data_IF_208353722787
#
_entry.id   IF_208353722787
#
_cell.length_a   1.000
_cell.length_b   1.000
_cell.length_c   1.000
_cell.angle_alpha   90.00
_cell.angle_beta   90.00
_cell.angle_gamma   90.00
#
_symmetry.space_group_name_H-M   'P 1'
#
loop_
_entity.id
_entity.type
_entity.pdbx_description
1 polymer ?
#
# COMPACT_ATOMS: atom_id res chain seq x y z
N UNK A 1 -6.24 6.67 32.67
CA UNK A 1 -7.15 5.32 33.26
C UNK A 1 -5.60 4.05 32.83
N UNK A 2 -6.12 3.19 33.52
CA UNK A 2 -5.10 1.99 33.27
C UNK A 2 -6.16 0.83 32.32
N UNK A 3 -5.13 0.04 31.42
CA UNK A 3 -6.13 -0.13 30.62
C UNK A 3 -7.03 -1.60 30.54
N UNK A 4 -7.00 -2.02 31.95
CA UNK A 4 -8.15 -3.08 32.66
C UNK A 4 -9.04 -1.73 32.92
N UNK A 5 -9.54 -0.83 33.23
CA UNK A 5 -10.43 -0.18 33.77
C UNK A 5 -11.10 0.93 32.30
N UNK A 6 -10.28 0.46 31.29
CA UNK A 6 -10.60 0.70 29.85
C UNK A 6 -11.58 -0.22 29.51
N UNK A 7 -10.74 -0.83 29.58
CA UNK A 7 -11.45 -3.09 29.18
C UNK A 7 -12.95 -2.86 29.62
N UNK A 8 -13.15 -2.95 31.05
CA UNK A 8 -14.10 -2.67 31.99
C UNK A 8 -14.97 -1.73 31.69
N UNK A 9 -14.81 -0.86 31.00
CA UNK A 9 -15.47 0.58 30.90
C UNK A 9 -16.49 -0.49 29.44
N UNK A 10 -15.50 -0.58 28.46
CA UNK A 10 -16.25 -1.01 27.70
C UNK A 10 -17.37 -1.99 27.59
N UNK A 11 -16.75 -3.09 28.44
CA UNK A 11 -17.35 -4.11 27.91
C UNK A 11 -18.90 -3.44 29.02
N UNK A 12 -18.67 -2.41 30.01
CA UNK A 12 -20.24 -2.01 30.86
C UNK A 12 -20.99 -1.72 29.20
N UNK A 13 -20.21 -0.65 28.34
CA UNK A 13 -21.09 0.11 27.45
C UNK A 13 -21.43 -0.69 25.97
N UNK A 14 -20.77 -1.43 25.97
CA UNK A 14 -21.26 -2.85 25.33
C UNK A 14 -22.77 -3.50 25.54
N UNK A 15 -23.12 -3.03 27.49
CA UNK A 15 -24.20 -4.25 27.36
C UNK A 15 -23.76 -5.64 28.18
N UNK A 16 -22.41 -5.54 28.57
CA UNK A 16 -22.10 -6.72 29.33
C UNK A 16 -21.28 -8.07 28.74
N UNK A 17 -20.48 -8.71 29.44
CA UNK A 17 -20.19 -9.75 28.91
C UNK A 17 -20.96 -11.32 27.63
N UNK A 18 -22.27 -10.72 28.49
CA UNK A 18 -23.29 -11.97 27.74
C UNK A 18 -23.66 -10.97 26.23
N UNK A 19 -23.05 -10.23 25.74
CA UNK A 19 -23.50 -9.30 24.98
C UNK A 19 -22.28 -9.93 23.98
N UNK A 20 -21.47 -10.21 24.18
CA UNK A 20 -20.37 -10.82 23.62
C UNK A 20 -20.17 -11.96 23.15
N UNK A 21 -20.32 -12.00 21.60
CA UNK A 21 -20.21 -13.81 20.97
C UNK A 21 -18.73 -13.92 21.01
N UNK A 22 -18.35 -12.92 19.86
CA UNK A 22 -16.44 -12.91 19.38
C UNK A 22 -16.15 -11.29 20.04
N UNK A 23 -14.48 -11.83 20.10
CA UNK A 23 -13.68 -10.75 20.36
C UNK A 23 -12.54 -10.70 19.43
N UNK A 24 -12.03 -10.22 18.72
CA UNK A 24 -10.88 -10.36 18.29
C UNK A 24 -10.24 -8.97 18.19
N UNK A 25 -8.79 -9.04 17.96
CA UNK A 25 -7.61 -7.47 18.01
C UNK A 25 -7.45 -7.53 16.66
N UNK A 26 -6.70 -6.64 16.29
CA UNK A 26 -5.84 -6.41 15.17
C UNK A 26 -5.28 -4.89 15.61
N UNK A 27 -3.77 -4.64 15.21
CA UNK A 27 -2.93 -3.67 14.84
C UNK A 27 -4.12 -2.37 15.51
N UNK A 28 -4.82 -1.69 15.11
CA UNK A 28 -5.57 -0.55 15.98
C UNK A 28 -6.68 -0.57 16.37
N UNK A 29 -7.37 -2.03 16.29
CA UNK A 29 -9.09 -2.14 16.43
C UNK A 29 -9.30 -3.36 17.32
N UNK A 30 -10.05 -3.22 17.90
CA UNK A 30 -10.75 -4.28 18.79
C UNK A 30 -12.53 -4.29 18.18
N UNK A 31 -12.37 -5.37 17.41
CA UNK A 31 -13.38 -6.45 16.63
C UNK A 31 -14.47 -7.23 17.51
N UNK A 32 -15.65 -6.89 17.61
CA UNK A 32 -16.65 -7.68 18.57
C UNK A 32 -17.66 -7.70 17.46
N UNK A 33 -18.17 -9.08 17.67
CA UNK A 33 -19.32 -9.60 17.71
C UNK A 33 -20.04 -9.85 18.34
N UNK A 34 -21.18 -8.63 18.60
CA UNK A 34 -22.69 -8.76 19.82
C UNK A 34 -23.64 -9.95 19.46
N UNK A 35 -24.52 -9.71 20.26
CA UNK A 35 -25.41 -10.36 20.37
C UNK A 35 -26.88 -9.59 19.85
N UNK A 36 -26.91 -8.87 20.67
CA UNK A 36 -27.87 -7.69 20.81
C UNK A 36 -26.88 -6.05 20.29
N UNK A 37 -27.18 -5.39 19.41
CA UNK A 37 -26.40 -3.73 19.28
C UNK A 37 -27.48 -2.71 19.69
N UNK A 38 -28.40 -2.79 20.06
CA UNK A 38 -29.21 -1.88 20.76
C UNK A 38 -28.65 -1.50 22.21
N UNK A 39 -28.09 -2.67 22.55
CA UNK A 39 -27.40 -2.19 24.08
C UNK A 39 -25.86 -1.49 23.92
N UNK A 40 -25.41 -0.86 22.79
CA UNK A 40 -24.33 -0.76 22.74
C UNK A 40 -24.58 1.14 22.98
N UNK A 41 -23.74 1.64 23.84
CA UNK A 41 -24.01 2.89 24.05
C UNK A 41 -22.87 3.33 23.17
N UNK A 42 -22.85 4.44 22.02
CA UNK A 42 -21.76 4.81 21.49
C UNK A 42 -21.28 5.70 21.65
N UNK A 43 -22.17 6.90 23.06
CA UNK A 43 -21.54 8.61 23.54
C UNK A 43 -20.59 7.61 24.16
N UNK A 44 -21.06 7.30 25.25
CA UNK A 44 -19.60 6.65 26.74
C UNK A 44 -18.82 5.84 25.94
N UNK A 45 -18.90 5.24 24.98
CA UNK A 45 -17.52 4.31 23.90
C UNK A 45 -16.76 5.76 23.60
N UNK A 46 -17.36 6.72 22.52
CA UNK A 46 -16.45 8.31 22.19
C UNK A 46 -16.00 8.82 22.88
N UNK A 47 -16.68 9.01 24.12
CA UNK A 47 -16.10 9.79 25.15
C UNK A 47 -14.65 9.46 26.19
N UNK A 48 -14.48 7.73 25.73
CA UNK A 48 -13.06 7.64 26.17
C UNK A 48 -11.82 7.80 25.52
N UNK A 49 -10.69 8.75 26.34
CA UNK A 49 -9.76 9.22 25.86
C UNK A 49 -8.80 8.21 25.03
N UNK A 50 -9.18 6.76 25.01
CA UNK A 50 -8.19 6.21 24.49
C UNK A 50 -8.78 5.70 22.83
N UNK A 51 -10.11 5.81 23.10
CA UNK A 51 -10.88 5.29 21.51
C UNK A 51 -10.81 7.00 20.37
N UNK A 52 -10.69 6.43 19.44
CA UNK A 52 -10.17 7.27 18.36
C UNK A 52 -11.37 7.19 17.52
N UNK A 53 -12.52 5.95 17.68
CA UNK A 53 -14.22 6.19 17.10
C UNK A 53 -14.92 5.03 16.92
N UNK A 54 -15.47 4.60 16.72
CA UNK A 54 -16.10 3.43 16.79
C UNK A 54 -16.81 3.39 14.92
N UNK A 55 -16.68 2.23 14.77
CA UNK A 55 -17.34 1.51 13.00
C UNK A 55 -18.52 0.01 13.31
N UNK A 56 -19.53 0.37 12.69
CA UNK A 56 -20.42 -0.96 13.11
C UNK A 56 -19.93 -1.75 11.49
N UNK A 57 -20.21 -2.96 11.68
CA UNK A 57 -20.02 -3.80 10.78
C UNK A 57 -20.99 -5.09 10.35
N UNK A 58 -21.71 -4.72 9.50
CA UNK A 58 -23.50 -5.64 9.63
C UNK A 58 -24.96 -5.79 10.85
N UNK A 59 -25.04 -6.53 10.91
CA UNK A 59 -25.69 -7.10 12.24
C UNK A 59 -25.50 -6.76 13.81
N UNK A 60 -24.21 -7.82 13.42
CA UNK A 60 -23.71 -7.36 14.92
C UNK A 60 -21.97 -6.83 15.21
N UNK A 61 -21.44 -6.22 14.08
CA UNK A 61 -20.04 -5.80 14.10
C UNK A 61 -19.90 -4.95 14.84
N UNK A 62 -18.81 -4.70 15.74
CA UNK A 62 -18.54 -3.06 16.27
C UNK A 62 -17.28 -3.03 15.84
N UNK A 63 -16.36 -2.59 15.56
CA UNK A 63 -14.98 -2.58 15.65
C UNK A 63 -14.79 -0.60 16.59
N UNK A 64 -13.97 -1.37 17.88
CA UNK A 64 -13.08 0.08 18.44
C UNK A 64 -11.89 0.19 17.98
N UNK A 65 -12.38 1.60 17.18
CA UNK A 65 -10.81 2.07 17.28
C UNK A 65 -9.58 2.53 17.89
N UNK A 66 -8.10 2.22 17.98
CA UNK A 66 -7.54 3.11 19.34
C UNK A 66 -6.18 3.12 18.32
N UNK A 67 -4.90 3.99 18.68
CA UNK A 67 -3.88 4.05 18.40
C UNK A 67 -3.02 2.73 18.16
N UNK A 68 -2.26 2.73 17.29
CA UNK A 68 -1.04 1.45 17.52
C UNK A 68 -0.55 1.38 18.66
N UNK A 69 -0.64 -0.13 19.18
CA UNK A 69 0.49 -0.66 20.35
C UNK A 69 -0.80 -0.40 21.73
N UNK A 70 -1.68 0.57 21.47
CA UNK A 70 -2.80 0.51 22.84
C UNK A 70 -4.04 -0.52 22.77
N UNK A 71 -4.22 -1.18 21.67
CA UNK A 71 -5.54 -1.86 21.78
C UNK A 71 -4.88 -3.58 22.23
N UNK A 72 -3.48 -3.62 22.08
CA UNK A 72 -3.00 -4.99 22.65
C UNK A 72 -3.34 -5.28 24.04
N UNK A 73 -3.06 -3.78 25.15
CA UNK A 73 -2.69 -3.93 25.86
C UNK A 73 -4.25 -3.85 26.93
N UNK A 74 -5.25 -3.47 26.10
CA UNK A 74 -6.54 -3.46 26.83
C UNK A 74 -7.09 -4.65 26.24
N UNK A 75 -7.02 -5.46 25.03
CA UNK A 75 -7.56 -6.38 24.70
C UNK A 75 -7.23 -8.04 25.81
N UNK A 76 -5.98 -7.86 26.16
CA UNK A 76 -5.88 -8.72 27.50
C UNK A 76 -6.56 -8.87 28.45
N UNK A 77 -7.09 -7.69 29.20
CA UNK A 77 -7.92 -7.18 30.16
C UNK A 77 -9.11 -7.61 29.56
N UNK A 78 -9.54 -6.73 28.52
CA UNK A 78 -11.25 -7.18 28.01
C UNK A 78 -11.66 -8.83 27.78
N UNK A 79 -10.60 -9.64 27.44
CA UNK A 79 -10.22 -10.89 26.92
C UNK A 79 -10.63 -11.44 28.14
N UNK A 80 -9.89 -11.92 29.50
CA UNK A 80 -9.80 -12.01 30.74
C UNK A 80 -11.43 -11.71 31.49
N UNK A 81 -12.28 -10.22 31.15
CA UNK A 81 -13.34 -10.09 31.31
C UNK A 81 -14.83 -10.95 30.66
N UNK A 82 -14.29 -11.08 29.58
CA UNK A 82 -15.54 -11.99 28.69
C UNK A 82 -15.29 -12.98 28.98
N UNK A 83 -14.05 -14.28 29.32
CA UNK A 83 -13.72 -15.33 29.87
C UNK A 83 -13.58 -16.24 28.17
N UNK A 84 -12.86 -16.66 28.56
CA UNK A 84 -12.04 -17.82 26.85
C UNK A 84 -12.65 -18.26 26.79
N UNK A 85 -13.80 -18.06 25.86
CA UNK A 85 -14.72 -19.35 24.65
C UNK A 85 -15.32 -18.35 23.81
N UNK A 86 -14.57 -18.49 22.62
CA UNK A 86 -14.71 -18.79 21.49
C UNK A 86 -13.54 -18.72 20.59
N UNK A 87 -12.89 -19.43 20.15
CA UNK A 87 -11.80 -19.60 19.17
C UNK A 87 -12.71 -19.90 17.91
N UNK A 88 -13.75 -19.36 17.76
CA UNK A 88 -14.27 -19.82 16.10
C UNK A 88 -13.68 -18.94 15.36
N UNK A 89 -13.38 -19.53 13.93
CA UNK A 89 -13.17 -18.82 13.04
C UNK A 89 -13.68 -17.89 12.19
N UNK A 90 -12.57 -16.46 11.82
CA UNK A 90 -13.44 -15.59 11.06
C UNK A 90 -14.41 -15.59 10.47
N UNK A 91 -15.48 -14.81 10.27
CA UNK A 91 -16.74 -15.11 9.34
C UNK A 91 -16.38 -14.17 8.12
N UNK A 92 -16.91 -14.85 6.81
CA UNK A 92 -16.21 -14.40 5.65
C UNK A 92 -16.35 -13.11 5.31
N UNK A 93 -15.45 -12.28 5.38
CA UNK A 93 -16.22 -10.90 4.28
C UNK A 93 -16.71 -10.47 3.17
N UNK A 94 -17.68 -9.84 3.92
CA UNK A 94 -18.70 -9.49 3.45
C UNK A 94 -18.40 -8.13 2.69
N UNK A 95 -18.62 -7.66 1.19
CA UNK A 95 -18.67 -6.41 0.85
C UNK A 95 -19.02 -5.56 1.43
N UNK A 96 -18.17 -4.59 1.46
CA UNK A 96 -18.48 -3.02 2.41
C UNK A 96 -20.37 -2.95 1.56
N UNK A 97 -21.36 -3.03 2.30
CA UNK A 97 -22.25 -2.32 2.12
C UNK A 97 -22.58 -0.83 1.88
N UNK A 98 -22.50 -0.05 0.83
CA UNK A 98 -22.80 1.44 0.63
C UNK A 98 -23.60 2.26 1.46
N UNK A 99 -23.14 2.31 2.84
CA UNK A 99 -23.19 3.15 3.69
C UNK A 99 -22.43 4.35 4.06
N UNK A 100 -22.85 5.44 3.73
CA UNK A 100 -22.30 6.97 3.81
C UNK A 100 -21.54 6.95 4.75
N UNK A 101 -20.83 6.79 5.04
CA UNK A 101 -19.57 7.05 6.55
C UNK A 101 -19.21 8.62 6.43
N UNK A 102 -20.26 8.91 7.66
CA UNK A 102 -20.42 10.22 8.67
C UNK A 102 -19.63 9.75 9.54
N UNK A 103 -18.46 10.82 9.37
CA UNK A 103 -16.93 10.91 10.20
C UNK A 103 -18.16 11.94 10.92
N UNK A 104 -18.05 12.09 12.48
CA UNK A 104 -17.96 12.95 13.22
C UNK A 104 -16.60 13.43 13.88
N UNK A 105 -15.63 14.28 13.44
CA UNK A 105 -14.68 14.45 13.61
C UNK A 105 -14.99 15.19 15.30
N UNK A 106 -15.13 14.45 16.29
CA UNK A 106 -14.63 15.59 17.76
C UNK A 106 -13.47 16.46 17.49
N UNK A 107 -14.01 17.77 17.57
CA UNK A 107 -12.49 18.71 17.75
C UNK A 107 -12.04 18.68 19.28
N UNK A 108 -11.33 17.66 19.71
CA UNK A 108 -10.23 17.56 21.20
C UNK A 108 -9.82 18.87 21.17
N UNK A 109 -9.63 19.75 21.70
CA UNK A 109 -8.73 20.76 21.75
C UNK A 109 -7.20 20.47 22.60
N UNK A 110 -6.40 19.89 21.36
CA UNK A 110 -4.78 20.15 21.08
C UNK A 110 -4.31 21.13 22.20
N UNK A 111 -4.17 21.39 23.19
CA UNK A 111 -3.31 22.69 23.59
C UNK A 111 -2.33 22.17 24.02
N UNK A 112 -1.46 22.18 22.73
CA UNK A 112 0.43 22.14 23.16
C UNK A 112 0.93 23.19 22.97
N UNK A 113 1.24 23.23 24.00
CA UNK A 113 2.00 24.99 24.04
C UNK A 113 3.19 24.63 23.76
N UNK A 114 3.76 25.43 22.58
CA UNK A 114 5.04 25.92 22.04
C UNK A 114 5.83 27.07 23.08
N UNK A 115 6.85 26.09 24.32
CA UNK A 115 7.09 27.29 25.13
C UNK A 115 8.37 27.98 23.92
N UNK A 116 8.02 29.22 23.41
CA UNK A 116 9.07 30.62 23.23
C UNK A 116 9.39 31.44 24.59
N UNK A 117 11.01 31.02 24.57
CA UNK A 117 11.78 31.92 25.02
C UNK A 117 11.35 33.63 25.54
N UNK A 118 11.03 34.01 26.75
CA UNK A 118 11.50 35.28 27.05
C UNK A 118 11.83 35.81 28.48
N UNK A 119 13.05 36.38 28.46
CA UNK A 119 13.51 36.66 30.12
C UNK A 119 12.87 37.81 30.44
N UNK A 120 12.56 37.81 31.43
CA UNK A 120 12.96 39.37 32.62
C UNK A 120 12.08 38.66 34.38
N UNK A 121 13.48 38.52 35.24
CA UNK A 121 13.02 39.60 36.39
C UNK A 121 12.16 39.35 37.44
N UNK A 122 12.38 39.36 38.55
CA UNK A 122 11.98 39.66 39.69
C UNK A 122 11.16 39.17 40.85
N UNK A 123 11.65 38.91 42.11
CA UNK A 123 11.06 38.98 43.59
C UNK A 123 9.99 37.82 44.48
N UNK A 124 10.90 36.88 44.92
CA UNK A 124 10.24 37.08 46.53
C UNK A 124 8.99 37.11 46.96
N UNK A 125 8.30 35.75 47.37
CA UNK A 125 7.71 36.30 48.65
C UNK A 125 6.53 34.64 49.14
N UNK A 126 7.35 34.25 50.40
CA UNK A 126 6.44 33.05 50.85
C UNK A 126 5.26 33.42 50.42
N UNK A 127 4.78 31.40 51.53
CA UNK A 127 3.98 31.59 51.91
C UNK A 127 3.93 29.87 52.02
N UNK A 128 3.85 28.96 53.16
CA UNK A 128 3.40 27.97 54.05
C UNK A 128 2.10 27.35 53.41
N UNK A 129 1.87 26.08 53.28
CA UNK A 129 1.50 25.15 54.60
C UNK A 129 1.22 23.49 54.05
N UNK A 130 1.68 22.82 55.27
CA UNK A 130 1.33 21.87 55.59
C UNK A 130 -0.58 21.31 55.30
N UNK A 131 -0.22 19.93 54.85
CA UNK A 131 -0.87 18.81 55.75
C UNK A 131 -1.36 17.73 55.09
N UNK A 132 -0.63 16.03 55.58
CA UNK A 132 -0.84 15.27 55.28
C UNK A 132 -2.03 14.78 55.71
N UNK A 133 -2.86 13.21 55.80
CA UNK A 133 -3.26 12.38 56.31
C UNK A 133 -3.37 11.15 55.46
N UNK A 134 -3.12 10.21 55.10
CA UNK A 134 -2.93 8.82 56.26
C UNK A 134 -4.37 7.80 56.37
N UNK A 135 -3.96 6.85 56.49
CA UNK A 135 -5.00 5.76 56.35
C UNK A 135 -6.06 5.21 55.49
N UNK A 136 -6.04 3.94 55.03
CA UNK A 136 -5.60 2.59 55.31
C UNK A 136 -7.09 1.97 55.79
N UNK A 137 -7.50 0.65 55.09
CA UNK A 137 -7.82 -0.20 56.14
C UNK A 137 -7.67 -1.38 54.67
N UNK A 138 -7.83 -2.88 55.55
CA UNK A 138 -7.82 -4.26 54.88
C UNK A 138 -9.81 -4.81 55.16
N UNK A 139 -9.46 -5.78 54.55
CA UNK A 139 -10.33 -7.29 55.01
C UNK A 139 -10.90 -7.92 53.60
N UNK A 140 -10.07 -8.97 53.43
CA UNK A 140 -10.03 -10.60 53.33
C UNK A 140 -11.78 -10.85 53.85
N UNK A 141 -11.99 -11.65 52.87
CA UNK A 141 -12.74 -13.26 53.15
C UNK A 141 -13.11 -14.20 52.29
N UNK A 142 -12.70 -15.33 52.41
CA UNK A 142 -12.51 -16.80 51.59
C UNK A 142 -13.86 -16.92 52.01
N UNK A 143 -14.51 -17.73 50.82
CA UNK A 143 -14.98 -19.47 50.79
C UNK A 143 -14.33 -20.23 49.96
N UNK A 144 -14.64 -21.18 50.01
CA UNK A 144 -14.54 -22.83 49.06
C UNK A 144 -16.07 -23.40 48.61
N UNK A 145 -16.03 -23.79 47.78
CA UNK A 145 -16.15 -25.40 47.77
C UNK A 145 -16.73 -25.91 46.40
N UNK A 146 -16.09 -27.33 46.59
CA UNK A 146 -16.70 -28.36 45.24
C UNK A 146 -16.65 -28.26 43.76
N UNK A 147 -16.49 -29.63 43.91
CA UNK A 147 -16.13 -30.11 42.25
C UNK A 147 -17.48 -31.16 42.15
N UNK A 148 -17.57 -31.80 40.89
CA UNK A 148 -18.01 -33.00 40.62
C UNK A 148 -18.95 -32.48 39.41
N UNK A 149 -18.70 -33.32 38.17
CA UNK A 149 -18.41 -34.77 37.47
C UNK A 149 -18.59 -34.73 35.97
N UNK A 150 -17.80 -35.34 35.22
CA UNK A 150 -18.47 -35.83 34.17
C UNK A 150 -19.15 -36.83 33.90
N UNK A 151 -20.20 -37.00 33.24
CA UNK A 151 -19.42 -38.15 32.26
C UNK A 151 -19.68 -37.89 30.60
N UNK A 152 -18.84 -39.13 30.27
CA UNK A 152 -18.44 -39.45 28.83
C UNK A 152 -19.78 -40.65 28.14
N UNK A 153 -19.98 -40.50 26.94
CA UNK A 153 -20.33 -41.80 26.42
C UNK A 153 -20.62 -41.30 24.36
N UNK A 154 -19.45 -42.01 23.56
CA UNK A 154 -20.02 -42.72 22.57
C UNK A 154 -20.56 -42.34 21.31
N UNK A 155 -20.27 -42.64 20.03
CA UNK A 155 -20.06 -43.53 18.76
C UNK A 155 -21.59 -43.17 17.99
N UNK A 156 -21.58 -42.95 16.91
CA UNK A 156 -21.41 -43.89 15.92
C UNK A 156 -21.59 -42.64 14.56
N UNK A 157 -20.53 -43.02 13.48
CA UNK A 157 -20.21 -44.42 12.19
C UNK A 157 -20.77 -43.58 10.97
N UNK A 158 -20.01 -43.46 10.12
CA UNK A 158 -20.35 -43.64 8.52
C UNK A 158 -21.11 -42.87 7.80
N UNK A 159 -20.45 -41.86 6.91
CA UNK A 159 -20.37 -41.79 5.08
C UNK A 159 -18.82 -41.77 4.80
N UNK A 160 -18.81 -42.68 3.88
CA UNK A 160 -17.74 -42.25 2.58
C UNK A 160 -18.38 -41.33 1.66
N UNK A 161 -17.09 -40.37 1.16
CA UNK A 161 -16.96 -40.16 -0.01
C UNK A 161 -15.50 -39.90 -0.43
N UNK A 162 -15.69 -40.25 -2.01
CA UNK A 162 -14.08 -40.54 -2.50
C UNK A 162 -13.47 -39.26 -2.40
N UNK A 163 -12.43 -39.48 -2.63
CA UNK A 163 -11.38 -38.17 -3.37
C UNK A 163 -11.31 -37.91 -4.43
N UNK A 164 -11.84 -36.77 -4.93
CA UNK A 164 -11.21 -36.01 -6.79
C UNK A 164 -9.92 -35.90 -6.74
N UNK A 165 -9.22 -36.88 -7.47
CA UNK A 165 -7.72 -36.75 -7.66
C UNK A 165 -7.49 -35.09 -8.48
N UNK A 166 -6.68 -34.85 -8.43
CA UNK A 166 -5.62 -33.44 -8.82
C UNK A 166 -5.83 -33.29 -10.17
N UNK A 167 -5.29 -35.09 -10.44
CA UNK A 167 -4.88 -35.61 -11.58
C UNK A 167 -6.24 -34.72 -12.99
N UNK A 168 -7.46 -34.91 -12.63
CA UNK A 168 -8.94 -34.94 -13.34
C UNK A 168 -8.64 -33.31 -13.73
N UNK A 169 -8.64 -32.51 -12.57
CA UNK A 169 -8.58 -30.56 -13.24
C UNK A 169 -7.61 -30.67 -13.94
N UNK A 170 -6.58 -30.87 -14.14
CA UNK A 170 -5.30 -30.78 -14.79
C UNK A 170 -5.73 -31.34 -16.03
N UNK A 171 -6.20 -32.44 -16.75
CA UNK A 171 -6.47 -32.78 -17.80
C UNK A 171 -7.42 -32.12 -18.11
N UNK A 172 -8.64 -31.25 -17.73
CA UNK A 172 -9.29 -30.35 -17.95
C UNK A 172 -8.97 -29.17 -18.32
N UNK A 173 -7.63 -29.13 -17.72
CA UNK A 173 -7.32 -27.42 -18.07
C UNK A 173 -6.47 -27.25 -19.20
N UNK A 174 -5.83 -28.54 -19.28
CA UNK A 174 -4.53 -28.47 -20.69
C UNK A 174 -5.85 -28.53 -21.73
N UNK A 175 -6.75 -29.16 -21.73
CA UNK A 175 -8.24 -29.63 -22.80
C UNK A 175 -8.28 -28.19 -23.51
N UNK A 176 -8.75 -27.04 -22.39
CA UNK A 176 -8.77 -25.90 -22.58
C UNK A 176 -7.59 -24.85 -23.24
N UNK A 177 -6.56 -25.02 -22.75
CA UNK A 177 -5.63 -24.81 -23.47
C UNK A 177 -5.37 -24.99 -24.89
N UNK A 178 -5.71 -26.01 -25.15
CA UNK A 178 -5.17 -26.72 -26.65
C UNK A 178 -6.62 -26.13 -28.10
N UNK A 179 -7.53 -25.89 -27.23
CA UNK A 179 -8.66 -25.27 -27.48
C UNK A 179 -8.44 -23.89 -27.69
N UNK A 180 -7.98 -23.42 -27.05
CA UNK A 180 -7.59 -21.89 -27.36
C UNK A 180 -6.35 -21.55 -28.07
N UNK A 181 -5.68 -22.51 -28.17
CA UNK A 181 -4.56 -22.52 -29.33
C UNK A 181 -4.93 -22.58 -30.72
N UNK A 182 -5.75 -23.94 -30.45
CA UNK A 182 -6.08 -23.86 -31.87
C UNK A 182 -7.02 -22.91 -32.79
N UNK A 183 -7.60 -21.86 -31.90
CA UNK A 183 -8.60 -21.04 -31.96
C UNK A 183 -7.92 -20.00 -32.72
N UNK A 184 -6.68 -19.30 -31.89
CA UNK A 184 -5.60 -18.64 -32.71
C UNK A 184 -4.82 -18.57 -33.90
N UNK A 185 -4.74 -19.96 -34.42
CA UNK A 185 -4.24 -20.73 -35.66
C UNK A 185 -5.37 -20.63 -36.90
N UNK A 186 -6.56 -20.39 -36.34
CA UNK A 186 -8.10 -20.17 -37.51
C UNK A 186 -8.12 -18.68 -37.73
N UNK A 187 -7.43 -17.65 -36.66
CA UNK A 187 -7.66 -16.36 -36.93
C UNK A 187 -6.68 -15.82 -37.88
N UNK A 188 -5.23 -16.43 -37.96
CA UNK A 188 -4.09 -15.80 -38.10
C UNK A 188 -3.86 -16.00 -40.16
N UNK A 189 -5.29 -17.28 -40.69
CA UNK A 189 -4.80 -17.76 -41.54
C UNK A 189 -5.77 -17.10 -42.68
N UNK A 190 -7.06 -16.11 -42.17
CA UNK A 190 -8.35 -15.49 -42.48
C UNK A 190 -7.24 -13.86 -43.12
N UNK A 191 -6.32 -13.03 -42.78
CA UNK A 191 -5.99 -12.04 -43.19
C UNK A 191 -5.08 -12.00 -44.45
N UNK A 192 -4.56 -12.80 -45.50
CA UNK A 192 -3.21 -12.99 -46.18
C UNK A 192 -4.15 -12.92 -47.91
N UNK A 193 -5.75 -12.97 -47.94
CA UNK A 193 -6.52 -13.36 -49.15
C UNK A 193 -7.10 -11.89 -49.43
N UNK A 194 -6.64 -11.04 -49.90
CA UNK A 194 -7.45 -9.74 -50.41
C UNK A 194 -6.41 -8.35 -50.73
N UNK A 195 -5.89 -8.32 -51.77
CA UNK A 195 -5.62 -7.23 -52.19
C UNK A 195 -4.95 -7.62 -53.63
N UNK A 196 -5.11 -7.96 -55.00
CA UNK A 196 -4.44 -8.15 -56.09
C UNK A 196 -5.38 -7.70 -57.40
N UNK A 197 -5.94 -6.82 -58.09
CA UNK A 197 -6.08 -6.47 -59.25
C UNK A 197 -6.16 -4.94 -59.19
N UNK A 198 -5.69 -4.42 -60.04
CA UNK A 198 -6.22 -3.68 -61.22
C UNK A 198 -5.07 -2.35 -61.82
N UNK A 199 -4.49 -2.91 -63.14
CA UNK A 199 -3.88 -1.83 -63.84
C UNK A 199 -4.59 -1.55 -65.28
N UNK A 200 -4.31 0.20 -64.67
CA UNK A 200 -4.72 0.82 -66.46
C UNK A 200 -3.46 2.27 -66.33
N UNK A 201 -2.23 2.71 -66.91
CA UNK A 201 -2.25 3.42 -67.74
C UNK A 201 -2.33 5.13 -68.11
N UNK A 202 -1.50 5.44 -68.63
CA UNK A 202 -1.29 6.71 -69.27
C UNK A 202 0.27 7.98 -68.34
N UNK A 203 1.38 7.96 -69.04
CA UNK A 203 1.39 9.14 -70.09
C UNK A 203 1.52 10.57 -69.07
N UNK A 204 2.56 10.71 -68.89
CA UNK A 204 3.90 11.64 -69.85
C UNK A 204 4.51 12.41 -68.98
N UNK A 205 5.87 12.80 -69.53
CA UNK A 205 6.66 13.81 -69.41
C UNK A 205 6.54 14.96 -68.20
N UNK A 206 7.69 14.86 -67.88
CA UNK A 206 8.73 16.38 -67.72
C UNK A 206 9.98 16.34 -67.25
N UNK A 207 10.96 16.68 -67.83
CA UNK A 207 12.16 17.20 -67.65
C UNK A 207 12.68 18.12 -66.49
N UNK A 208 13.72 17.85 -66.29
CA UNK A 208 14.57 19.40 -65.77
C UNK A 208 15.35 19.39 -64.45
N UNK A 209 16.57 18.61 -64.19
CA UNK A 209 17.77 19.84 -63.79
C UNK A 209 17.45 19.79 -61.86
N UNK A 210 18.58 19.52 -61.39
CA UNK A 210 20.15 19.73 -61.32
C UNK A 210 20.62 19.04 -60.72
N UNK A 211 22.18 18.72 -61.00
CA UNK A 211 23.07 18.01 -59.92
C UNK A 211 23.12 18.93 -58.79
N UNK A 212 23.83 17.92 -57.63
CA UNK A 212 24.81 18.69 -56.71
C UNK A 212 25.41 17.54 -55.88
N UNK A 213 26.87 18.00 -56.14
CA UNK A 213 28.29 16.66 -55.74
C UNK A 213 28.03 16.43 -54.19
N UNK A 214 28.56 15.44 -54.47
CA UNK A 214 29.05 14.55 -52.95
C UNK A 214 30.43 15.40 -52.66
N UNK A 215 29.44 15.29 -51.06
CA UNK A 215 30.92 15.40 -50.06
C UNK A 215 30.88 14.01 -48.91
N UNK A 216 31.23 13.00 -49.28
CA UNK A 216 31.65 11.95 -48.16
C UNK A 216 32.24 12.42 -47.25
N UNK A 217 31.60 13.18 -46.09
CA UNK A 217 32.67 14.10 -45.11
C UNK A 217 32.32 12.85 -43.97
N UNK A 218 33.11 12.58 -43.47
CA UNK A 218 33.50 11.78 -42.39
C UNK A 218 32.77 11.89 -41.79
N UNK A 219 31.57 11.00 -40.53
CA UNK A 219 30.78 12.00 -39.85
C UNK A 219 31.68 12.50 -38.83
N UNK A 220 30.83 13.94 -38.38
CA UNK A 220 31.53 14.66 -37.24
C UNK A 220 31.83 14.48 -35.81
N UNK A 221 32.90 14.46 -35.46
CA UNK A 221 32.91 13.81 -33.90
C UNK A 221 31.72 13.66 -32.91
N UNK A 222 30.95 15.10 -32.99
CA UNK A 222 29.53 14.89 -32.55
C UNK A 222 28.67 13.65 -33.21
N UNK A 223 28.57 13.57 -34.11
CA UNK A 223 27.93 12.60 -34.66
C UNK A 223 27.96 10.74 -34.69
N UNK A 224 29.47 10.84 -34.59
CA UNK A 224 30.19 9.60 -33.40
C UNK A 224 29.50 9.55 -32.35
N UNK A 225 29.61 10.28 -31.76
CA UNK A 225 29.25 10.21 -30.05
C UNK A 225 28.30 9.89 -30.10
N UNK A 226 26.78 11.36 -30.89
CA UNK A 226 25.74 10.83 -30.94
C UNK A 226 25.23 9.16 -31.12
N UNK A 227 25.74 8.44 -31.93
CA UNK A 227 25.66 7.16 -32.68
C UNK A 227 25.81 6.20 -31.72
N UNK A 228 26.87 6.41 -30.67
CA UNK A 228 27.59 5.78 -30.25
C UNK A 228 26.52 5.61 -28.63
N UNK A 229 26.37 6.69 -28.14
CA UNK A 229 25.59 6.90 -26.94
C UNK A 229 24.03 5.90 -27.45
N UNK A 230 24.00 6.41 -28.74
CA UNK A 230 22.40 5.39 -28.53
C UNK A 230 22.52 4.31 -28.65
N UNK A 231 23.35 3.80 -28.88
CA UNK A 231 24.09 2.44 -28.82
C UNK A 231 24.11 2.03 -27.53
N UNK A 232 24.53 2.49 -26.99
CA UNK A 232 24.75 2.35 -25.83
C UNK A 232 23.59 2.35 -24.65
N UNK A 233 23.10 3.02 -25.21
CA UNK A 233 21.62 3.43 -24.13
C UNK A 233 20.80 2.35 -25.02
N UNK A 234 20.61 1.84 -26.63
CA UNK A 234 19.69 0.53 -26.75
C UNK A 234 19.90 -0.82 -26.39
N UNK A 235 20.90 -0.92 -25.23
CA UNK A 235 21.43 -2.15 -24.71
C UNK A 235 20.64 -2.29 -23.31
N UNK A 236 20.87 -0.76 -22.58
CA UNK A 236 20.16 -0.70 -21.47
C UNK A 236 18.93 -0.73 -20.68
N UNK A 237 18.42 -0.96 -20.01
CA UNK A 237 16.80 -1.73 -19.82
C UNK A 237 16.58 -0.72 -17.87
N UNK A 238 15.93 -0.26 -17.81
CA UNK A 238 15.22 0.51 -16.65
C UNK A 238 14.31 0.01 -16.37
N UNK A 239 13.93 -0.29 -15.00
CA UNK A 239 12.91 -0.49 -14.09
C UNK A 239 12.08 0.43 -13.43
N UNK A 240 10.95 0.93 -13.86
CA UNK A 240 9.68 1.66 -13.19
C UNK A 240 9.02 1.32 -12.00
N UNK A 241 9.21 1.17 -10.65
CA UNK A 241 8.83 0.88 -9.74
C UNK A 241 7.53 1.87 -9.16
N UNK A 242 6.86 1.66 -8.73
CA UNK A 242 5.71 2.02 -7.73
C UNK A 242 5.08 1.57 -6.27
N UNK A 243 4.60 2.08 -5.68
CA UNK A 243 4.46 1.96 -4.31
C UNK A 243 2.72 1.76 -3.86
N UNK A 244 2.41 1.98 -2.96
CA UNK A 244 1.28 1.88 -2.76
C UNK A 244 0.26 2.96 -3.19
N UNK A 245 -1.29 2.23 -3.95
CA UNK A 245 -2.09 3.66 -3.88
C UNK A 245 -1.94 4.27 -5.19
N UNK A 246 -0.52 4.08 -6.16
CA UNK A 246 -0.47 4.66 -7.51
C UNK A 246 -1.19 4.26 -8.22
N UNK A 247 -1.32 2.88 -8.37
CA UNK A 247 -3.09 2.43 -9.18
C UNK A 247 -3.89 3.52 -9.14
N UNK A 248 -4.34 3.97 -8.23
CA UNK A 248 -5.35 4.80 -7.98
C UNK A 248 -5.61 5.94 -8.59
N UNK A 249 -4.59 6.55 -9.35
CA UNK A 249 -4.51 7.74 -10.05
C UNK A 249 -5.65 7.92 -11.34
N UNK A 250 -6.32 9.34 -11.08
CA UNK A 250 -7.17 10.18 -11.87
C UNK A 250 -8.71 9.17 -11.44
N UNK A 251 -8.59 8.49 -10.19
CA UNK A 251 -9.67 8.02 -9.63
C UNK A 251 -9.76 9.29 -8.09
N UNK A 252 -8.41 8.81 -7.85
CA UNK A 252 -8.38 9.44 -6.03
C UNK A 252 -8.19 11.13 -6.05
N UNK A 253 -8.57 11.68 -5.52
CA UNK A 253 -8.43 13.15 -5.21
C UNK A 253 -8.25 13.63 -6.67
N UNK A 254 -8.86 13.89 -7.66
CA UNK A 254 -8.53 14.32 -9.05
C UNK A 254 -7.84 16.06 -9.26
N UNK A 255 -8.45 16.63 -8.40
CA UNK A 255 -7.68 18.16 -8.19
C UNK A 255 -6.44 18.23 -7.46
N UNK A 256 -5.97 16.98 -7.34
CA UNK A 256 -4.63 17.07 -6.25
C UNK A 256 -3.28 16.57 -7.11
N UNK A 257 -4.27 15.34 -8.00
CA UNK A 257 -2.94 14.47 -8.84
C UNK A 257 -3.43 14.50 -10.08
N UNK A 258 -4.23 15.14 -10.29
CA UNK A 258 -5.39 15.16 -11.95
C UNK A 258 -5.94 14.37 -12.82
N UNK A 259 -6.54 14.35 -13.55
CA UNK A 259 -7.47 13.31 -14.10
C UNK A 259 -6.70 12.16 -14.87
N UNK A 260 -4.73 12.26 -14.94
CA UNK A 260 -4.26 11.69 -15.22
C UNK A 260 -4.53 9.75 -14.58
N UNK A 261 -4.16 8.66 -15.44
CA UNK A 261 -4.76 7.57 -15.04
C UNK A 261 -3.26 6.69 -14.80
N UNK A 262 -2.86 5.68 -14.41
CA UNK A 262 -1.95 4.60 -13.92
C UNK A 262 -1.32 4.62 -15.62
N UNK A 263 -2.49 3.69 -16.11
CA UNK A 263 -1.90 3.62 -17.62
C UNK A 263 -1.52 5.14 -18.33
N UNK A 264 -1.98 5.88 -18.32
CA UNK A 264 -1.42 7.05 -19.05
C UNK A 264 -0.09 7.29 -18.50
N UNK A 265 0.20 7.03 -17.10
CA UNK A 265 1.73 6.66 -16.32
C UNK A 265 3.00 5.91 -17.54
N UNK A 266 1.99 4.60 -17.47
CA UNK A 266 3.31 3.59 -18.08
C UNK A 266 3.12 4.06 -19.26
N UNK A 267 2.44 4.45 -20.10
CA UNK A 267 2.38 5.15 -21.86
C UNK A 267 3.51 6.16 -21.60
N UNK A 268 3.78 6.91 -20.82
CA UNK A 268 4.33 8.22 -20.44
C UNK A 268 5.91 7.46 -20.66
N UNK A 269 6.05 6.78 -19.34
CA UNK A 269 7.32 6.21 -19.23
C UNK A 269 7.62 5.60 -20.61
N UNK A 270 7.06 4.51 -21.32
CA UNK A 270 7.62 3.62 -22.27
C UNK A 270 8.05 4.42 -23.30
N UNK A 271 6.90 5.87 -23.69
CA UNK A 271 7.24 6.37 -24.32
C UNK A 271 8.20 6.64 -24.71
N UNK A 272 8.52 7.19 -23.32
CA UNK A 272 9.76 8.65 -22.94
C UNK A 272 11.13 8.24 -22.99
N UNK A 273 11.11 6.73 -22.18
CA UNK A 273 12.12 5.52 -22.48
C UNK A 273 12.86 5.06 -24.09
N UNK A 274 11.85 5.22 -24.67
CA UNK A 274 12.11 4.94 -26.19
C UNK A 274 12.35 6.23 -26.71
N UNK A 275 12.15 7.31 -26.81
CA UNK A 275 12.83 8.34 -26.87
C UNK A 275 14.25 9.15 -26.96
N UNK A 276 14.30 8.72 -25.42
CA UNK A 276 15.55 8.58 -25.05
C UNK A 276 16.76 7.85 -25.24
N UNK A 277 15.82 6.78 -25.76
CA UNK A 277 17.06 5.48 -26.40
C UNK A 277 17.28 4.00 -25.69
N UNK A 278 16.60 3.84 -24.40
CA UNK A 278 16.25 3.09 -23.85
C UNK A 278 15.88 1.39 -24.29
N UNK A 279 17.05 0.06 -24.18
CA UNK A 279 16.23 -1.06 -25.06
C UNK A 279 14.99 -1.28 -24.50
N UNK A 280 14.98 -1.32 -23.19
CA UNK A 280 13.59 -1.58 -22.62
C UNK A 280 13.34 -0.95 -21.75
N UNK A 281 11.99 -0.35 -20.89
CA UNK A 281 11.62 0.06 -19.93
C UNK A 281 9.77 -0.58 -18.98
N UNK A 282 10.18 -1.52 -18.02
CA UNK A 282 9.17 -1.83 -17.43
C UNK A 282 8.57 -0.67 -16.42
N UNK A 283 7.31 -1.60 -16.13
CA UNK A 283 6.50 -0.44 -15.16
C UNK A 283 6.11 -1.88 -14.13
N UNK A 284 6.19 -1.55 -12.61
CA UNK A 284 5.68 -2.50 -12.17
C UNK A 284 4.99 -1.45 -10.94
N UNK A 285 3.87 -2.11 -10.07
CA UNK A 285 3.21 -1.44 -9.14
C UNK A 285 2.54 -2.26 -8.02
N UNK A 286 2.91 -1.97 -7.13
CA UNK A 286 1.96 -3.33 -5.75
C UNK A 286 1.81 -2.38 -4.68
N UNK A 287 0.57 -2.86 -3.87
CA UNK A 287 0.08 -2.10 -2.60
C UNK A 287 1.26 -3.20 -1.53
N UNK A 288 1.49 -4.41 -1.75
CA UNK A 288 2.29 -5.08 -1.19
C UNK A 288 3.80 -4.57 -0.99
N UNK A 289 3.77 -4.35 0.01
CA UNK A 289 5.78 -4.30 0.40
C UNK A 289 6.82 -5.49 0.08
N UNK A 290 6.96 -6.62 0.23
CA UNK A 290 7.05 -7.83 0.08
C UNK A 290 7.18 -8.04 -1.84
N UNK A 291 6.41 -7.63 -2.61
CA UNK A 291 6.08 -7.81 -3.66
C UNK A 291 7.32 -7.07 -4.19
N UNK A 292 7.03 -5.53 -4.11
CA UNK A 292 8.10 -4.33 -4.21
C UNK A 292 9.06 -4.89 -3.85
N UNK A 293 9.71 -5.39 -3.00
CA UNK A 293 11.20 -6.22 -2.28
C UNK A 293 11.69 -7.10 -3.34
N UNK A 294 10.54 -8.25 -3.41
CA UNK A 294 10.89 -9.52 -4.30
C UNK A 294 11.21 -8.73 -6.04
N UNK A 295 10.62 -7.76 -6.67
CA UNK A 295 10.69 -7.14 -7.54
C UNK A 295 12.02 -6.45 -7.47
N UNK A 296 12.67 -5.35 -6.50
CA UNK A 296 13.69 -5.09 -6.23
C UNK A 296 15.28 -6.14 -6.60
N UNK A 297 14.79 -7.12 -5.82
CA UNK A 297 15.91 -8.18 -5.87
C UNK A 297 15.99 -9.09 -7.18
N UNK A 298 14.51 -9.03 -7.92
CA UNK A 298 14.70 -9.53 -8.97
C UNK A 298 15.56 -8.90 -10.67
N UNK A 299 15.48 -7.92 -10.23
CA UNK A 299 16.18 -6.51 -11.19
C UNK A 299 17.42 -6.78 -10.99
N UNK A 300 18.71 -7.10 -10.04
CA UNK A 300 19.10 -7.74 -10.10
C UNK A 300 19.99 -8.59 -11.26
N UNK A 301 21.00 -7.94 -11.97
CA UNK A 301 21.35 -8.49 -13.12
C UNK A 301 20.32 -8.49 -14.69
N UNK A 302 19.03 -7.89 -14.66
CA UNK A 302 18.11 -7.52 -15.78
C UNK A 302 17.85 -6.15 -15.88
N UNK A 303 18.42 -5.30 -14.90
CA UNK A 303 17.62 -3.83 -14.95
C UNK A 303 19.53 -3.14 -14.82
N UNK A 304 19.39 -2.02 -15.58
CA UNK A 304 20.96 -1.27 -15.18
C UNK A 304 20.10 0.12 -14.46
N UNK A 305 19.66 0.58 -14.28
CA UNK A 305 18.84 1.49 -13.57
C UNK A 305 17.18 1.50 -13.01
N UNK A 306 16.41 1.88 -11.47
CA UNK A 306 15.58 1.99 -11.13
C UNK A 306 14.92 3.56 -11.06
N UNK A 307 13.84 3.25 -11.17
CA UNK A 307 13.14 4.77 -11.08
C UNK A 307 11.89 4.61 -9.98
N UNK A 308 12.09 4.76 -8.97
CA UNK A 308 11.25 4.44 -7.86
C UNK A 308 10.10 5.57 -7.01
N UNK A 309 8.77 5.44 -7.60
CA UNK A 309 8.20 5.78 -6.74
C UNK A 309 7.29 5.74 -5.66
N UNK A 310 8.01 5.45 -4.15
CA UNK A 310 7.62 4.34 -3.29
C UNK A 310 6.10 4.47 -2.48
N UNK A 311 5.58 5.92 -3.20
CA UNK A 311 4.38 6.21 -2.01
C UNK A 311 4.67 6.31 -0.54
N UNK A 312 3.84 5.34 0.34
CA UNK A 312 3.75 6.00 1.63
C UNK A 312 4.63 4.96 2.36
N UNK A 313 5.55 3.70 1.36
CA UNK A 313 6.64 3.33 1.98
C UNK A 313 7.64 3.88 2.14
N UNK A 314 7.95 5.28 1.33
CA UNK A 314 8.82 6.55 1.37
C UNK A 314 9.16 6.16 2.87
N UNK A 315 7.67 6.65 3.80
CA UNK A 315 8.35 7.25 4.74
C UNK A 315 8.34 6.16 6.04
N UNK A 316 8.25 4.36 5.79
CA UNK A 316 8.07 3.41 6.80
C UNK A 316 9.00 2.56 6.06
N UNK A 317 9.35 2.30 5.45
CA UNK A 317 9.82 1.02 4.55
C UNK A 317 11.55 0.86 5.03
N UNK A 318 12.27 0.49 5.81
CA UNK A 318 13.44 0.08 5.62
C UNK A 318 13.93 -1.41 5.09
N UNK A 319 12.59 -1.87 4.91
CA UNK A 319 13.24 -3.42 3.91
C UNK A 319 13.52 -3.06 2.64
N UNK A 320 12.70 -2.10 1.99
CA UNK A 320 12.88 -1.49 0.70
C UNK A 320 14.10 -0.79 0.76
N UNK A 321 14.63 -0.23 1.69
CA UNK A 321 15.77 0.54 1.50
C UNK A 321 17.13 -0.69 1.59
N UNK A 322 16.56 -1.52 2.01
CA UNK A 322 17.69 -2.45 2.57
C UNK A 322 17.84 -3.58 1.22
N UNK A 323 16.76 -3.50 0.66
CA UNK A 323 16.96 -4.32 -1.08
C UNK A 323 17.08 -3.50 -1.59
N UNK A 324 17.01 -2.12 -1.94
CA UNK A 324 18.14 -1.14 -3.02
C UNK A 324 19.93 -1.78 -2.98
N UNK A 325 19.80 -1.58 -1.24
CA UNK A 325 21.12 -1.26 -0.97
C UNK A 325 21.80 -2.52 -1.29
N UNK A 326 21.32 -3.60 -1.40
CA UNK A 326 21.76 -4.88 -2.09
C UNK A 326 22.30 -4.85 -3.33
N UNK A 327 21.20 -4.80 -4.16
CA UNK A 327 21.53 -4.75 -5.44
C UNK A 327 22.15 -3.51 -6.29
N UNK A 328 22.13 -2.80 -5.32
CA UNK A 328 23.46 -1.69 -5.74
C UNK A 328 23.18 -1.02 -7.21
N UNK A 329 21.10 -1.13 -8.14
CA UNK A 329 21.55 -0.85 -9.29
C UNK A 329 21.07 0.78 -9.13
N UNK A 330 22.11 1.80 -9.28
CA UNK A 330 21.53 3.10 -9.32
C UNK A 330 20.16 3.27 -9.63
N UNK A 331 19.41 4.33 -8.54
CA UNK A 331 18.30 4.90 -8.25
C UNK A 331 17.79 6.13 -8.59
N UNK A 332 16.38 6.28 -9.07
CA UNK A 332 16.04 8.01 -8.89
C UNK A 332 14.87 7.81 -8.15
N UNK A 333 14.74 8.48 -6.42
CA UNK A 333 13.52 8.36 -6.38
C UNK A 333 12.51 9.51 -6.79
N UNK A 334 11.41 9.18 -7.19
CA UNK A 334 10.44 10.02 -7.51
C UNK A 334 9.05 10.08 -6.82
N UNK A 335 8.38 11.79 -6.87
CA UNK A 335 7.19 11.98 -6.39
C UNK A 335 6.37 12.79 -6.88
N UNK A 336 5.06 12.31 -7.33
CA UNK A 336 4.38 12.86 -8.44
C UNK A 336 3.82 14.48 -7.17
N UNK A 337 3.30 14.09 -5.88
CA UNK A 337 3.52 15.53 -5.16
C UNK A 337 4.68 16.37 -4.55
N UNK A 338 4.28 17.38 -3.95
CA UNK A 338 5.62 18.26 -3.47
C UNK A 338 5.92 17.33 -1.77
N UNK A 339 6.28 16.59 -1.34
CA UNK A 339 6.23 16.00 -0.30
C UNK A 339 6.65 17.12 0.98
N UNK A 340 7.61 17.84 0.77
CA UNK A 340 8.17 18.71 1.63
C UNK A 340 7.35 19.53 1.97
N UNK A 341 6.03 19.79 1.50
CA UNK A 341 5.10 21.02 1.72
C UNK A 341 3.98 20.12 2.67
N UNK A 342 3.86 19.07 2.79
CA UNK A 342 3.03 18.22 3.70
C UNK A 342 3.23 17.62 5.42
N UNK A 343 2.58 17.09 5.74
CA UNK A 343 2.74 16.87 7.05
C UNK A 343 4.00 16.21 7.48
N UNK A 344 4.57 16.67 8.95
CA UNK A 344 6.32 16.52 9.19
C UNK A 344 6.45 14.79 9.05
N UNK A 345 5.65 13.92 9.20
CA UNK A 345 5.86 12.80 8.78
C UNK A 345 6.36 12.27 7.43
N UNK A 346 5.53 12.71 6.52
CA UNK A 346 5.82 12.80 5.31
C UNK A 346 7.53 13.23 4.91
N UNK A 347 8.05 14.42 5.46
CA UNK A 347 8.86 15.07 4.92
C UNK A 347 10.41 13.74 5.27
N UNK A 348 10.41 12.65 6.00
CA UNK A 348 11.21 11.99 6.38
C UNK A 348 11.02 10.66 5.15
N UNK A 349 12.52 10.36 4.51
CA UNK A 349 12.24 9.55 3.63
C UNK A 349 13.36 8.57 3.75
N UNK A 350 13.47 7.55 3.94
CA UNK A 350 13.84 6.06 4.08
C UNK A 350 14.57 5.86 2.74
N UNK A 351 14.03 5.53 1.68
CA UNK A 351 14.35 5.43 0.48
C UNK A 351 15.36 6.30 -0.42
N UNK A 352 15.07 7.65 -0.16
CA UNK A 352 16.06 8.34 -0.20
C UNK A 352 17.61 8.12 -0.58
N UNK A 353 17.75 7.61 0.73
CA UNK A 353 19.64 7.45 1.22
C UNK A 353 20.09 6.13 0.52
N UNK A 354 19.34 5.38 -0.43
CA UNK A 354 19.55 4.53 -1.25
C UNK A 354 19.76 5.05 -3.47
N UNK A 355 18.80 6.33 -3.33
CA UNK A 355 18.99 6.74 -4.00
C UNK A 355 20.19 7.93 -4.77
N UNK A 356 20.69 8.18 -5.54
CA UNK A 356 21.55 9.67 -6.15
C UNK A 356 21.02 10.54 -6.55
N UNK A 357 19.43 10.46 -6.39
CA UNK A 357 18.73 11.80 -6.99
C UNK A 357 17.02 11.43 -6.69
N UNK A 358 16.75 12.51 -5.87
CA UNK A 358 15.20 12.49 -6.12
C UNK A 358 14.48 13.61 -6.78
N UNK A 359 13.27 13.59 -7.11
CA UNK A 359 12.71 14.36 -8.01
C UNK A 359 11.29 14.47 -7.70
N UNK A 360 10.51 15.50 -7.03
CA UNK A 360 9.44 15.65 -6.26
C UNK A 360 8.28 16.68 -7.00
N UNK A 361 7.48 16.81 -6.98
CA UNK A 361 6.46 18.30 -7.28
C UNK A 361 5.81 18.30 -8.41
N UNK A 362 6.36 17.30 -9.59
CA UNK A 362 6.36 17.69 -11.06
C UNK A 362 5.28 17.07 -11.62
N UNK A 363 4.56 15.94 -11.20
CA UNK A 363 3.19 15.80 -11.14
C UNK A 363 3.92 14.25 -12.20
N UNK A 364 3.19 13.95 -13.47
CA UNK A 364 4.23 12.75 -13.75
C UNK A 364 5.19 13.13 -14.84
N UNK A 365 5.80 14.58 -15.20
CA UNK A 365 6.71 15.36 -15.44
C UNK A 365 7.91 14.71 -14.82
N UNK A 366 7.62 14.09 -13.31
CA UNK A 366 8.92 13.55 -12.77
C UNK A 366 9.44 12.40 -13.09
N UNK A 367 8.42 11.80 -14.06
CA UNK A 367 8.61 10.60 -13.96
C UNK A 367 9.67 10.74 -15.66
N UNK A 368 9.36 11.70 -16.18
CA UNK A 368 10.20 12.19 -17.77
C UNK A 368 11.58 12.51 -17.13
N UNK A 369 11.18 13.40 -16.20
CA UNK A 369 12.91 13.81 -15.94
C UNK A 369 13.55 13.11 -15.31
N UNK A 370 13.27 11.53 -14.81
CA UNK A 370 13.98 10.73 -13.65
C UNK A 370 14.40 10.27 -15.46
N UNK A 371 13.50 9.95 -16.21
CA UNK A 371 14.23 8.41 -17.38
C UNK A 371 15.26 9.11 -17.72
N UNK A 372 15.56 10.88 -18.37
CA UNK A 372 16.30 11.97 -18.66
C UNK A 372 17.67 11.75 -18.09
N UNK A 373 17.52 12.44 -16.66
CA UNK A 373 18.52 11.86 -15.55
C UNK A 373 19.39 10.16 -15.90
N UNK A 374 18.50 9.30 -15.39
CA UNK A 374 18.81 7.88 -15.29
C UNK A 374 19.48 8.07 -16.82
N UNK A 375 19.67 8.04 -18.01
CA UNK A 375 20.39 8.04 -19.26
C UNK A 375 21.31 8.64 -18.74
N UNK A 376 21.51 9.95 -18.81
CA UNK A 376 23.11 10.71 -18.24
C UNK A 376 23.30 9.82 -17.13
N UNK A 377 23.05 9.55 -16.26
CA UNK A 377 23.95 8.64 -15.17
C UNK A 377 24.27 7.24 -15.81
N UNK A 378 23.78 6.71 -16.59
CA UNK A 378 24.50 5.46 -17.31
C UNK A 378 25.23 5.89 -18.67
N UNK A 379 25.34 7.25 -19.01
CA UNK A 379 26.01 7.26 -19.79
C UNK A 379 27.59 7.36 -19.59
N UNK A 380 27.75 8.29 -18.36
CA UNK A 380 28.80 8.83 -17.55
C UNK A 380 29.54 7.67 -16.93
N UNK A 381 28.68 6.81 -16.45
CA UNK A 381 29.27 5.30 -15.30
C UNK A 381 30.56 4.53 -16.52
#
# INVERSE_FOLDING_TARGET
MKYADIASHILTHIGGKDNVRTSTVCMTRLRLNLTDISRIDDNELNMLESVLGIVRRGNHGLEIVFGPGIVEKIYEPFAALVGSSNNETEPPEHPLSAGTLRVQIARGAYSGGVAAGASAGRSASDVTNNSASTSANANTSQSSHTASSQPSAQTSSNTQDSPSTLDDDIASLLAVLDTLQSSKKKSATAAETSTNSSSSRMSTDDQTTAANNGAGGAPSTSEIQKTSNAELLGIKKILILNGPNINMLGIREPTLYGAQTYADLISLCQCEARLVGFGACNCYQSNHEGALVDEIQHACGLYDGIIFNPGAYTHTSIALLDALNAVQIPCIEVHISEVDKREDFRQISYIRRACFKTIMGMGLNGYVQAIHDMAQHLLQA
#
